data_IF_628291499942
#
_entry.id   IF_628291499942
#
_cell.length_a   1.000
_cell.length_b   1.000
_cell.length_c   1.000
_cell.angle_alpha   90.00
_cell.angle_beta   90.00
_cell.angle_gamma   90.00
#
_symmetry.space_group_name_H-M   'P 1'
#
loop_
_entity.id
_entity.type
_entity.pdbx_description
1 polymer ?
#
# COMPACT_ATOMS: atom_id res chain seq x y z
N UNK A 1 34.81 -52.30 -4.27
CA UNK A 1 34.67 -51.17 -5.66
C UNK A 1 33.70 -50.44 -4.74
N UNK A 2 34.30 -49.15 -4.95
CA UNK A 2 32.81 -48.43 -4.70
C UNK A 2 32.75 -47.74 -6.11
N UNK A 3 31.60 -47.85 -6.72
CA UNK A 3 31.28 -47.48 -7.82
C UNK A 3 31.54 -45.67 -8.18
N UNK A 4 32.00 -45.26 -9.30
CA UNK A 4 32.17 -43.63 -9.19
C UNK A 4 30.93 -42.69 -9.48
N UNK A 5 30.60 -41.74 -9.02
CA UNK A 5 30.07 -40.58 -8.44
C UNK A 5 29.54 -40.32 -9.91
N UNK A 6 28.43 -40.88 -10.49
CA UNK A 6 28.15 -40.23 -12.09
C UNK A 6 28.21 -38.45 -11.56
N UNK A 7 29.35 -38.03 -12.92
CA UNK A 7 29.33 -36.53 -13.08
C UNK A 7 28.25 -36.27 -13.77
N UNK A 8 26.76 -35.80 -12.72
CA UNK A 8 25.70 -34.94 -13.58
C UNK A 8 25.65 -33.83 -14.14
N UNK A 9 25.83 -34.01 -15.73
CA UNK A 9 25.77 -33.05 -16.67
C UNK A 9 25.22 -32.31 -16.45
N UNK A 10 26.22 -30.74 -16.20
CA UNK A 10 24.91 -29.43 -15.75
C UNK A 10 24.42 -28.96 -16.64
N UNK A 11 23.19 -29.21 -16.26
CA UNK A 11 22.15 -29.28 -16.93
C UNK A 11 22.28 -27.47 -17.16
N UNK A 12 22.47 -27.05 -18.79
CA UNK A 12 22.44 -25.99 -19.18
C UNK A 12 20.91 -24.73 -18.24
N UNK A 13 21.27 -23.93 -17.34
CA UNK A 13 20.44 -23.23 -16.38
C UNK A 13 19.91 -22.12 -17.89
N UNK A 14 18.87 -21.80 -18.43
CA UNK A 14 18.01 -20.97 -18.87
C UNK A 14 18.26 -19.97 -18.16
N UNK A 15 19.20 -19.26 -17.74
CA UNK A 15 19.34 -17.99 -17.14
C UNK A 15 18.16 -17.52 -17.39
N UNK A 16 17.10 -16.68 -16.55
CA UNK A 16 16.18 -15.56 -17.06
C UNK A 16 17.37 -14.78 -16.43
N UNK A 17 17.35 -13.48 -18.03
CA UNK A 17 17.93 -12.52 -18.18
C UNK A 17 19.73 -12.61 -18.31
N UNK A 18 20.43 -11.92 -17.62
CA UNK A 18 21.90 -12.26 -17.19
C UNK A 18 22.11 -12.79 -15.88
N UNK A 19 21.73 -13.26 -15.40
CA UNK A 19 21.70 -14.17 -14.08
C UNK A 19 22.17 -15.24 -13.78
N UNK A 20 22.94 -15.82 -13.32
CA UNK A 20 23.25 -17.27 -12.51
C UNK A 20 22.69 -17.65 -11.83
N UNK A 21 21.45 -18.04 -12.05
CA UNK A 21 20.13 -18.91 -11.17
C UNK A 21 19.41 -19.19 -11.94
N UNK A 22 18.81 -20.60 -12.00
CA UNK A 22 17.59 -21.52 -11.81
C UNK A 22 16.50 -20.49 -12.42
N UNK A 23 16.18 -19.10 -11.48
CA UNK A 23 14.64 -19.19 -11.63
C UNK A 23 14.74 -17.89 -12.80
N UNK A 24 14.42 -18.48 -13.51
CA UNK A 24 14.29 -17.67 -15.50
C UNK A 24 13.47 -16.13 -14.74
N UNK A 25 11.92 -16.49 -14.15
CA UNK A 25 11.19 -15.22 -14.13
C UNK A 25 11.27 -14.68 -12.97
N UNK A 26 12.50 -14.52 -12.36
CA UNK A 26 13.14 -13.55 -11.20
C UNK A 26 13.65 -12.33 -12.09
N UNK A 27 13.34 -11.55 -12.07
CA UNK A 27 13.62 -10.21 -12.50
C UNK A 27 14.65 -9.22 -11.41
N UNK A 28 14.58 -9.60 -10.41
CA UNK A 28 15.93 -9.15 -9.04
C UNK A 28 15.98 -10.44 -8.22
N UNK A 29 17.59 -10.25 -7.71
CA UNK A 29 18.10 -10.70 -6.41
C UNK A 29 16.72 -10.86 -5.19
N UNK A 30 16.50 -11.82 -4.55
CA UNK A 30 16.30 -12.04 -3.28
C UNK A 30 16.76 -10.47 -2.27
N UNK A 31 15.86 -9.85 -1.56
CA UNK A 31 16.31 -9.12 -0.40
C UNK A 31 16.66 -10.16 0.64
N UNK A 32 17.91 -9.75 1.17
CA UNK A 32 17.81 -10.79 2.52
C UNK A 32 18.58 -9.59 3.87
N UNK A 33 17.71 -10.15 4.99
CA UNK A 33 17.74 -9.15 6.15
C UNK A 33 18.20 -9.97 7.21
N UNK A 34 18.70 -9.65 8.50
CA UNK A 34 18.96 -10.36 9.82
C UNK A 34 18.08 -9.74 10.59
N UNK A 35 17.39 -8.88 10.60
CA UNK A 35 16.23 -7.68 11.37
C UNK A 35 15.16 -7.69 10.55
N UNK A 36 15.22 -6.64 9.79
CA UNK A 36 13.85 -6.27 9.60
C UNK A 36 13.60 -6.06 8.43
N UNK A 37 12.40 -6.12 7.77
CA UNK A 37 12.05 -6.02 6.12
C UNK A 37 11.22 -5.83 6.12
N UNK A 38 11.28 -4.70 5.12
CA UNK A 38 9.55 -4.19 4.51
C UNK A 38 9.72 -4.38 3.09
N UNK A 39 8.38 -4.77 2.54
CA UNK A 39 8.19 -5.02 0.76
C UNK A 39 6.58 -4.16 0.83
N UNK A 40 6.98 -3.69 -0.39
CA UNK A 40 5.85 -2.54 -0.18
C UNK A 40 5.92 -2.41 -2.05
N UNK A 41 4.65 -1.81 -3.56
CA UNK A 41 4.71 -1.05 -4.76
C UNK A 41 5.64 0.05 -4.49
N UNK A 42 6.19 1.03 -3.53
CA UNK A 42 6.56 1.62 -3.46
C UNK A 42 7.86 2.01 -3.10
N UNK A 43 9.30 2.42 -3.86
CA UNK A 43 10.63 2.71 -2.77
C UNK A 43 10.54 3.38 -1.72
N UNK A 44 10.23 4.72 -1.97
CA UNK A 44 9.96 5.71 -0.79
C UNK A 44 9.27 5.12 0.17
N UNK A 45 7.61 4.38 0.08
CA UNK A 45 6.99 3.15 1.07
C UNK A 45 8.06 2.47 1.68
N UNK A 46 8.72 1.51 1.23
CA UNK A 46 9.52 0.64 1.25
C UNK A 46 10.48 1.33 2.98
N UNK A 47 11.16 1.91 2.12
CA UNK A 47 12.49 2.93 2.74
C UNK A 47 11.70 3.65 4.32
N UNK A 48 10.70 4.25 4.30
CA UNK A 48 10.22 4.64 5.44
C UNK A 48 9.90 3.54 6.56
N UNK A 49 9.41 2.46 5.92
CA UNK A 49 8.98 1.38 7.15
C UNK A 49 10.24 1.07 7.95
N UNK A 50 11.25 1.01 6.70
CA UNK A 50 13.08 0.65 6.72
C UNK A 50 13.11 1.75 8.08
N UNK A 51 12.79 2.78 7.66
CA UNK A 51 13.27 3.90 8.75
C UNK A 51 12.46 3.83 10.49
N UNK A 52 11.66 3.39 9.89
CA UNK A 52 10.53 3.22 11.47
C UNK A 52 11.00 2.31 12.11
N UNK A 53 11.19 1.06 11.45
CA UNK A 53 12.11 -0.37 12.35
C UNK A 53 13.48 0.12 12.67
N UNK A 54 14.21 0.86 12.24
CA UNK A 54 15.50 1.23 12.49
C UNK A 54 15.38 2.43 13.54
N UNK A 55 13.94 2.88 13.99
CA UNK A 55 14.02 3.87 14.68
C UNK A 55 13.61 3.08 15.96
N UNK A 56 13.60 2.18 16.02
CA UNK A 56 12.93 0.75 17.20
C UNK A 56 11.01 0.87 17.26
N UNK A 57 10.52 1.20 16.05
CA UNK A 57 9.17 0.90 15.73
C UNK A 57 9.40 -0.54 15.71
N UNK A 58 7.90 -1.12 15.68
CA UNK A 58 7.76 -2.47 15.61
C UNK A 58 6.82 -2.51 14.10
N UNK A 59 6.54 -3.41 13.93
CA UNK A 59 6.02 -4.37 12.49
C UNK A 59 4.26 -3.06 12.40
N UNK A 60 3.68 -2.81 13.15
CA UNK A 60 2.82 -1.93 13.27
C UNK A 60 2.96 -0.72 12.70
N UNK A 61 4.22 -0.30 13.94
CA UNK A 61 4.46 1.25 13.71
C UNK A 61 5.09 1.17 12.22
N UNK A 62 5.59 0.39 11.66
CA UNK A 62 6.32 0.32 10.48
C UNK A 62 5.29 0.13 9.08
N UNK A 63 4.24 -0.70 9.40
CA UNK A 63 3.14 -0.58 8.12
C UNK A 63 2.36 0.31 8.34
N UNK A 64 1.64 1.05 9.35
CA UNK A 64 1.39 2.55 9.27
C UNK A 64 1.96 3.09 8.72
N UNK A 65 3.29 4.03 9.10
CA UNK A 65 3.91 4.72 7.92
C UNK A 65 4.01 4.22 6.32
N UNK A 66 4.05 3.18 6.39
CA UNK A 66 3.89 2.71 4.80
C UNK A 66 2.85 2.64 4.27
N UNK A 67 1.73 2.62 4.77
CA UNK A 67 0.41 2.92 4.20
C UNK A 67 -0.09 4.19 4.15
N UNK A 68 0.85 5.19 5.09
CA UNK A 68 0.31 6.20 5.26
C UNK A 68 1.20 7.07 3.96
N UNK A 69 2.50 6.63 3.94
CA UNK A 69 3.59 7.30 2.92
C UNK A 69 2.95 6.97 1.33
N UNK A 70 2.41 5.22 0.87
CA UNK A 70 1.42 5.03 -0.05
C UNK A 70 0.11 6.07 -0.32
N UNK A 71 -0.79 5.97 0.99
CA UNK A 71 -1.18 7.44 0.36
C UNK A 71 -0.92 9.09 -0.47
N UNK A 72 0.24 8.96 -0.04
CA UNK A 72 0.91 10.13 -0.90
C UNK A 72 1.50 9.92 -1.99
N UNK A 73 2.32 8.72 -2.18
CA UNK A 73 3.41 8.40 -3.42
C UNK A 73 2.23 8.39 -4.65
N UNK A 74 1.03 7.25 -3.59
CA UNK A 74 0.52 6.60 -4.79
C UNK A 74 -0.61 6.69 -4.40
N UNK A 75 -1.22 7.77 -4.90
CA UNK A 75 -2.65 8.44 -4.72
C UNK A 75 -3.61 7.48 -5.06
N UNK A 76 -3.44 7.04 -6.16
CA UNK A 76 -4.57 6.25 -7.60
C UNK A 76 -4.73 4.90 -6.99
N UNK A 77 -4.38 3.96 -5.91
CA UNK A 77 -4.24 2.89 -5.45
C UNK A 77 -5.29 2.99 -4.08
N UNK A 78 -4.35 3.83 -3.43
CA UNK A 78 -5.07 3.40 -1.75
C UNK A 78 -4.82 5.18 -1.28
N UNK A 79 -5.49 5.45 0.31
CA UNK A 79 -5.64 6.43 0.87
C UNK A 79 -6.13 6.74 2.08
N UNK A 80 -6.02 7.53 2.77
CA UNK A 80 -6.95 7.65 3.91
C UNK A 80 -8.27 7.70 3.76
N UNK A 81 -8.65 8.15 3.03
CA UNK A 81 -10.16 8.17 2.10
C UNK A 81 -10.63 6.41 2.07
N UNK A 82 -9.96 5.36 1.97
CA UNK A 82 -10.13 3.91 1.81
C UNK A 82 -10.34 3.33 2.82
N UNK A 83 -10.28 1.73 2.66
CA UNK A 83 -10.26 0.87 3.50
C UNK A 83 -8.87 0.18 3.96
N UNK A 84 -8.64 -0.63 5.69
CA UNK A 84 -8.13 -1.61 5.82
C UNK A 84 -8.02 -2.66 6.30
N UNK A 85 -7.60 -3.65 5.77
CA UNK A 85 -7.41 -5.22 6.25
C UNK A 85 -6.06 -5.18 6.74
N UNK A 86 -5.10 -5.89 7.91
CA UNK A 86 -4.14 -6.42 8.39
C UNK A 86 -4.80 -7.76 9.14
N UNK A 87 -3.55 -8.62 8.42
CA UNK A 87 -3.02 -9.68 9.43
C UNK A 87 -1.71 -9.09 10.20
N UNK A 88 -1.91 -9.45 11.39
CA UNK A 88 -0.68 -9.36 12.31
C UNK A 88 -0.58 -10.47 13.07
N UNK A 89 0.50 -10.98 12.60
CA UNK A 89 1.39 -12.43 14.03
C UNK A 89 2.23 -11.70 14.89
N UNK A 90 1.67 -12.11 16.03
CA UNK A 90 2.26 -11.66 17.39
C UNK A 90 3.43 -12.41 18.15
N UNK A 91 4.61 -12.46 17.77
CA UNK A 91 5.71 -13.53 18.39
C UNK A 91 6.01 -13.94 19.19
N UNK A 92 5.37 -12.85 20.17
CA UNK A 92 5.65 -13.12 21.54
C UNK A 92 4.69 -13.85 22.77
N UNK A 93 3.26 -13.53 22.11
CA UNK A 93 1.99 -14.15 22.09
C UNK A 93 1.85 -15.69 21.26
N UNK A 94 2.47 -15.89 20.01
CA UNK A 94 2.54 -16.87 19.26
C UNK A 94 0.32 -16.56 18.72
N UNK A 95 0.01 -15.86 18.11
CA UNK A 95 -1.15 -15.68 18.19
C UNK A 95 -1.54 -14.59 17.16
N UNK A 96 -2.34 -15.29 16.28
CA UNK A 96 -2.50 -14.54 14.66
C UNK A 96 -3.71 -13.58 15.34
N UNK A 97 -3.79 -12.34 14.99
CA UNK A 97 -5.01 -11.16 14.78
C UNK A 97 -5.14 -10.56 13.27
N UNK A 98 -6.32 -10.70 13.36
CA UNK A 98 -7.05 -10.03 12.21
C UNK A 98 -7.69 -8.99 12.13
N UNK A 99 -7.40 -7.63 11.23
CA UNK A 99 -8.52 -6.61 11.49
C UNK A 99 -9.18 -6.55 10.46
N UNK A 100 -10.20 -6.18 10.42
CA UNK A 100 -11.33 -5.55 9.56
C UNK A 100 -11.79 -4.05 9.65
N UNK A 101 -10.88 -3.22 9.08
CA UNK A 101 -11.54 -1.67 9.14
C UNK A 101 -11.87 -1.54 7.80
N UNK A 102 -12.83 -2.05 6.97
CA UNK A 102 -13.51 -1.84 6.04
C UNK A 102 -15.00 -0.99 6.35
N UNK A 103 -15.19 0.28 6.05
CA UNK A 103 -15.85 1.08 5.93
C UNK A 103 -17.14 0.68 5.90
N UNK A 104 -18.40 1.01 6.89
CA UNK A 104 -19.76 1.17 6.52
C UNK A 104 -20.38 1.67 5.83
N UNK A 105 -21.44 1.31 4.73
CA UNK A 105 -22.63 2.38 4.46
C UNK A 105 -23.03 3.23 5.32
N UNK A 106 -22.99 4.27 4.43
CA UNK A 106 -23.34 5.61 5.04
C UNK A 106 -24.76 5.72 5.80
N UNK A 107 -25.33 5.82 6.58
CA UNK A 107 -26.91 5.47 7.83
C UNK A 107 -28.03 6.12 6.33
N UNK A 108 -27.49 7.16 5.84
CA UNK A 108 -28.80 7.70 4.85
C UNK A 108 -28.68 6.45 3.45
N UNK A 109 -28.11 6.00 3.32
CA UNK A 109 -27.63 4.76 1.84
C UNK A 109 -28.76 3.82 1.83
N UNK A 110 -30.21 3.99 1.83
CA UNK A 110 -31.09 2.89 2.19
C UNK A 110 -31.70 2.57 0.70
N UNK A 111 -32.31 1.34 0.45
CA UNK A 111 -32.89 1.33 -1.27
C UNK A 111 -33.89 2.19 -1.50
N UNK A 112 -34.81 2.98 -0.20
CA UNK A 112 -35.61 3.61 -0.47
C UNK A 112 -35.18 5.21 -1.37
N UNK A 113 -33.71 5.62 -0.40
CA UNK A 113 -33.23 6.61 -0.92
C UNK A 113 -32.49 6.46 -2.26
N UNK A 114 -32.04 5.53 -2.67
CA UNK A 114 -31.90 5.28 -4.32
C UNK A 114 -32.79 5.51 -5.08
N UNK A 115 -34.08 4.49 -4.57
CA UNK A 115 -35.47 4.69 -5.48
C UNK A 115 -35.90 6.10 -6.14
N UNK A 116 -36.13 6.76 -4.77
CA UNK A 116 -36.34 8.16 -4.79
C UNK A 116 -35.12 9.14 -5.48
N UNK A 117 -34.50 8.95 -5.56
CA UNK A 117 -33.39 9.59 -6.79
C UNK A 117 -33.30 9.28 -8.01
N UNK A 118 -34.26 8.02 -8.07
CA UNK A 118 -34.45 6.87 -9.84
C UNK A 118 -33.43 6.28 -9.60
N UNK A 119 -32.66 5.86 -8.78
CA UNK A 119 -31.36 5.07 -9.83
C UNK A 119 -31.86 3.41 -9.50
N UNK A 120 -31.53 2.57 -10.27
CA UNK A 120 -31.40 0.97 -10.30
C UNK A 120 -30.36 0.40 -9.66
N UNK A 121 -29.40 1.54 -9.48
CA UNK A 121 -27.92 0.76 -9.17
C UNK A 121 -27.65 1.84 -8.46
N UNK A 122 -26.17 1.76 -7.55
CA UNK A 122 -25.32 2.64 -6.79
C UNK A 122 -24.61 3.02 -7.93
N UNK A 123 -24.28 4.21 -8.09
CA UNK A 123 -23.22 4.60 -8.70
C UNK A 123 -21.76 4.49 -8.72
N UNK A 124 -21.01 4.39 -9.39
CA UNK A 124 -19.73 3.85 -9.19
C UNK A 124 -18.65 4.87 -9.17
N UNK A 125 -19.17 6.35 -9.58
CA UNK A 125 -18.33 7.68 -9.17
C UNK A 125 -19.17 8.42 -8.50
N UNK A 126 -18.31 9.20 -8.06
CA UNK A 126 -19.17 10.08 -6.82
C UNK A 126 -19.84 9.73 -5.66
N UNK A 127 -20.13 10.45 -4.59
CA UNK A 127 -20.31 10.66 -3.13
C UNK A 127 -21.11 9.51 -3.16
N UNK A 128 -22.36 8.71 -3.87
CA UNK A 128 -23.42 8.01 -3.29
C UNK A 128 -23.15 6.51 -3.55
N UNK A 129 -21.09 6.44 -4.19
CA UNK A 129 -20.87 5.05 -4.12
C UNK A 129 -20.01 4.92 -2.77
N UNK A 130 -19.49 5.86 -2.19
CA UNK A 130 -18.98 6.04 -0.99
C UNK A 130 -19.43 5.50 0.23
N UNK A 131 -18.29 4.48 0.90
CA UNK A 131 -18.70 4.64 2.55
C UNK A 131 -18.06 5.22 3.40
N UNK A 132 -18.61 4.74 4.45
CA UNK A 132 -17.40 6.19 5.46
C UNK A 132 -15.76 4.84 5.73
N UNK A 133 -14.66 5.92 4.98
CA UNK A 133 -13.55 5.36 5.19
C UNK A 133 -12.91 4.83 6.42
N UNK A 134 -12.72 3.65 6.04
CA UNK A 134 -11.89 2.78 7.05
C UNK A 134 -10.24 3.24 7.89
N UNK A 135 -9.97 3.46 6.94
CA UNK A 135 -8.33 3.42 6.57
C UNK A 135 -7.91 4.01 8.33
N UNK A 136 -7.91 4.75 8.70
CA UNK A 136 -7.34 5.61 9.76
C UNK A 136 -7.84 5.29 10.87
N UNK A 137 -9.23 4.67 10.88
CA UNK A 137 -9.93 3.97 12.41
C UNK A 137 -8.89 2.25 12.60
N UNK A 138 -8.78 2.29 11.23
CA UNK A 138 -7.55 1.09 11.21
C UNK A 138 -6.48 1.13 12.15
N UNK A 139 -5.53 2.50 11.72
CA UNK A 139 -4.32 2.56 12.31
C UNK A 139 -4.52 3.17 13.76
N UNK A 140 -5.37 3.87 14.16
CA UNK A 140 -6.11 4.01 15.35
C UNK A 140 -5.64 2.76 16.23
N UNK A 141 -6.64 1.59 15.96
CA UNK A 141 -6.74 0.55 16.56
C UNK A 141 -5.55 -0.74 16.74
N UNK A 142 -4.96 -0.30 14.89
CA UNK A 142 -3.51 -1.07 15.34
C UNK A 142 -2.70 -0.60 16.33
N UNK A 143 -2.33 0.95 16.05
CA UNK A 143 -1.54 1.49 17.11
C UNK A 143 -1.71 2.02 19.00
N UNK A 144 -3.36 1.73 19.05
CA UNK A 144 -3.65 1.46 20.23
C UNK A 144 -3.26 0.68 20.88
N UNK A 145 -3.28 -0.82 20.41
CA UNK A 145 -3.10 -2.05 20.82
C UNK A 145 -1.54 -2.81 20.76
N UNK A 146 -1.00 -2.13 19.53
CA UNK A 146 0.18 -3.13 19.47
C UNK A 146 1.67 -2.03 18.71
N UNK A 147 1.02 -0.71 19.03
CA UNK A 147 1.68 0.36 18.66
C UNK A 147 2.77 0.77 19.27
N UNK A 148 4.36 0.89 19.18
CA UNK A 148 5.53 1.24 20.08
C UNK A 148 5.65 2.81 20.37
N UNK A 149 5.43 3.49 18.66
CA UNK A 149 5.92 4.57 18.61
C UNK A 149 4.99 5.71 18.47
N UNK A 150 4.62 7.00 18.75
CA UNK A 150 4.27 8.21 18.80
C UNK A 150 3.32 8.40 17.66
N UNK A 151 2.15 8.41 17.30
CA UNK A 151 1.72 8.09 15.52
C UNK A 151 1.94 9.46 15.17
N UNK A 152 2.17 10.69 15.96
CA UNK A 152 3.03 11.38 15.14
C UNK A 152 4.47 11.75 14.31
N UNK A 153 5.25 10.70 15.27
CA UNK A 153 6.56 10.28 14.91
C UNK A 153 6.76 9.36 13.19
N UNK A 154 5.67 8.46 13.77
CA UNK A 154 4.83 7.42 12.62
C UNK A 154 4.90 8.02 10.99
N UNK A 155 3.98 9.10 11.45
CA UNK A 155 3.42 9.83 10.44
C UNK A 155 4.09 10.99 9.77
N UNK A 156 5.57 11.41 10.69
CA UNK A 156 5.75 12.61 10.15
C UNK A 156 6.89 12.50 8.77
N UNK A 157 7.27 11.32 8.35
CA UNK A 157 7.95 11.17 7.11
C UNK A 157 6.86 11.21 6.00
N UNK A 158 5.66 10.98 5.81
CA UNK A 158 4.42 11.25 4.75
C UNK A 158 4.10 12.58 5.27
N UNK A 159 3.37 13.04 6.01
CA UNK A 159 3.93 14.79 6.07
C UNK A 159 4.77 15.55 5.51
N UNK A 160 5.53 15.64 5.61
CA UNK A 160 6.87 15.89 5.52
C UNK A 160 7.24 15.58 3.48
N UNK A 161 6.62 14.20 3.15
CA UNK A 161 6.80 14.01 1.51
C UNK A 161 5.60 14.42 1.05
N UNK A 162 4.79 14.89 1.16
CA UNK A 162 3.28 15.35 1.19
C UNK A 162 3.25 17.27 0.89
N UNK A 163 4.36 17.66 1.81
CA UNK A 163 4.67 18.95 1.61
C UNK A 163 5.67 19.71 0.97
N UNK A 164 6.85 18.59 0.83
CA UNK A 164 8.16 19.39 0.09
C UNK A 164 7.75 18.36 -1.31
N UNK A 165 6.83 17.50 -1.79
CA UNK A 165 6.67 17.04 -2.87
C UNK A 165 7.54 16.03 -2.87
N UNK A 166 7.49 14.97 -3.74
CA UNK A 166 8.41 13.89 -4.54
C UNK A 166 8.72 13.19 -5.62
N UNK A 167 9.79 12.91 -6.56
CA UNK A 167 9.36 12.49 -8.10
C UNK A 167 8.13 11.47 -8.02
N UNK A 168 7.65 11.45 -9.46
CA UNK A 168 6.55 10.14 -9.71
C UNK A 168 7.26 9.04 -10.29
N UNK A 169 7.03 7.78 -9.95
CA UNK A 169 7.70 6.72 -10.53
C UNK A 169 6.73 6.44 -12.11
N UNK A 170 7.85 5.87 -12.94
CA UNK A 170 6.89 5.53 -14.09
C UNK A 170 5.81 4.58 -13.81
N UNK A 171 5.43 3.82 -13.21
CA UNK A 171 4.00 2.80 -12.92
C UNK A 171 3.39 3.84 -12.39
N UNK A 172 3.69 4.74 -11.51
CA UNK A 172 2.34 5.60 -10.82
C UNK A 172 2.01 6.95 -11.79
N UNK A 173 2.93 7.43 -12.88
CA UNK A 173 2.83 8.30 -13.65
C UNK A 173 1.81 7.62 -14.96
N UNK A 174 1.55 5.93 -14.95
CA UNK A 174 0.54 5.72 -16.35
C UNK A 174 -0.59 5.27 -15.36
N UNK A 175 -0.96 4.95 -14.05
CA UNK A 175 -1.90 5.13 -13.43
C UNK A 175 -2.93 6.28 -13.19
N UNK A 176 -2.04 7.45 -12.75
CA UNK A 176 -2.93 8.95 -12.94
C UNK A 176 -3.10 9.38 -14.14
N UNK A 177 -2.65 8.91 -15.32
CA UNK A 177 -2.93 9.62 -16.29
C UNK A 177 -4.10 8.41 -17.02
N UNK A 178 -3.99 7.59 -16.42
CA UNK A 178 -5.60 6.84 -16.68
C UNK A 178 -6.71 7.73 -15.90
N UNK A 179 -6.07 8.35 -15.12
CA UNK A 179 -7.29 8.54 -13.68
C UNK A 179 -7.65 10.30 -14.33
N UNK A 180 -7.04 11.15 -15.06
CA UNK A 180 -7.06 12.21 -15.44
C UNK A 180 -8.86 12.64 -15.74
N UNK A 181 -9.55 11.59 -16.53
CA UNK A 181 -10.84 11.74 -16.41
C UNK A 181 -11.86 11.84 -15.52
N UNK A 182 -10.91 11.33 -14.68
CA UNK A 182 -11.95 11.49 -13.26
C UNK A 182 -11.30 12.46 -12.29
N UNK A 183 -10.27 12.67 -12.50
CA UNK A 183 -10.02 13.81 -11.33
C UNK A 183 -10.36 15.07 -12.05
N UNK A 184 -10.09 15.36 -13.45
CA UNK A 184 -10.80 16.83 -14.08
C UNK A 184 -12.13 17.10 -13.98
N UNK A 185 -13.16 16.21 -13.28
CA UNK A 185 -14.60 16.29 -12.97
C UNK A 185 -14.49 17.00 -11.85
N UNK A 186 -13.91 17.37 -11.04
CA UNK A 186 -13.58 18.03 -9.55
C UNK A 186 -12.73 18.54 -9.66
N UNK A 187 -13.07 20.00 -9.32
CA UNK A 187 -11.86 21.33 -9.34
C UNK A 187 -10.87 21.32 -7.99
N UNK A 188 -11.06 20.45 -6.98
CA UNK A 188 -10.35 20.14 -6.08
C UNK A 188 -9.35 19.29 -6.59
N UNK A 189 -9.94 18.17 -6.99
CA UNK A 189 -9.21 17.18 -7.38
C UNK A 189 -7.97 17.72 -8.32
N UNK A 190 -8.54 18.14 -9.95
CA UNK A 190 -8.05 19.03 -10.15
C UNK A 190 -6.64 19.87 -10.05
N UNK A 191 -7.18 20.51 -9.12
CA UNK A 191 -6.37 21.63 -8.35
C UNK A 191 -4.94 20.90 -8.04
N UNK A 192 -5.17 20.04 -7.46
CA UNK A 192 -4.22 19.17 -6.47
C UNK A 192 -3.41 18.09 -7.43
N UNK A 193 -4.39 17.28 -8.38
CA UNK A 193 -3.34 16.48 -9.09
C UNK A 193 -2.99 16.71 -10.39
N UNK A 194 -3.26 17.86 -11.20
CA UNK A 194 -3.47 18.06 -12.12
C UNK A 194 -2.10 19.53 -12.71
N UNK A 195 -1.34 19.24 -13.04
CA UNK A 195 -0.79 20.61 -13.31
C UNK A 195 -0.93 20.88 -14.46
N UNK A 196 -1.43 22.07 -14.49
CA UNK A 196 -1.75 23.08 -15.39
C UNK A 196 -2.74 22.44 -16.67
N UNK A 197 -3.37 21.20 -15.49
CA UNK A 197 -4.65 21.00 -16.06
C UNK A 197 -4.77 19.85 -16.63
N UNK A 198 -3.54 18.96 -16.61
CA UNK A 198 -3.30 17.43 -17.38
C UNK A 198 -1.71 16.87 -16.81
N UNK A 199 -1.74 15.57 -16.99
CA UNK A 199 -0.42 15.08 -16.49
C UNK A 199 0.28 14.30 -17.38
#
# INVERSE_FOLDING_TARGET
MTEPIKETEAQQIKAGYDRPTPFSNQSRSVVLSRHGMVATSHPLAAQVGVDILQQGGNAVDAAIAVNAMLGVVEPMSCGIGGDLFAIYWDAKKQQLYGLNASGRSPYAATLEHFQELGLDYIPITGPLGWSVPGCVSGWDKLQHRFGNLALSDVLSPSIRTAREGFPVTEVIAGYWRGAEPALKQYADSATTFLLNGSR
#
